data_IF_066819887550
#
_entry.id   IF_066819887550
#
_cell.length_a   1.000
_cell.length_b   1.000
_cell.length_c   1.000
_cell.angle_alpha   90.00
_cell.angle_beta   90.00
_cell.angle_gamma   90.00
#
_symmetry.space_group_name_H-M   'P 1'
#
loop_
_entity.id
_entity.type
_entity.pdbx_description
1 polymer ?
#
# COMPACT_ATOMS: atom_id res chain seq x y z
N UNK A 1 -91.03 -15.08 -47.71
CA UNK A 1 -90.71 -14.42 -46.37
C UNK A 1 -89.65 -14.89 -45.84
N UNK A 2 -88.59 -13.92 -45.94
CA UNK A 2 -87.35 -14.24 -45.38
C UNK A 2 -86.90 -13.49 -44.62
N UNK A 3 -86.38 -13.60 -43.69
CA UNK A 3 -86.11 -13.02 -42.44
C UNK A 3 -84.52 -12.77 -42.81
N UNK A 4 -84.27 -11.07 -42.36
CA UNK A 4 -83.01 -11.01 -42.00
C UNK A 4 -82.07 -11.05 -41.07
N UNK A 5 -80.93 -11.54 -41.53
CA UNK A 5 -79.94 -12.13 -40.35
C UNK A 5 -79.56 -11.15 -39.79
N UNK A 6 -78.94 -10.90 -38.61
CA UNK A 6 -78.47 -9.72 -38.03
C UNK A 6 -76.96 -10.17 -37.58
N UNK A 7 -76.65 -8.53 -37.75
CA UNK A 7 -74.73 -8.83 -38.14
C UNK A 7 -74.35 -9.11 -37.11
N UNK A 8 -72.94 -9.78 -37.25
CA UNK A 8 -72.37 -10.50 -36.11
C UNK A 8 -71.00 -9.34 -35.35
N UNK A 9 -71.20 -8.79 -34.62
CA UNK A 9 -70.30 -7.86 -34.03
C UNK A 9 -68.58 -8.66 -34.14
N UNK A 10 -68.04 -7.21 -34.21
CA UNK A 10 -66.48 -6.95 -34.81
C UNK A 10 -65.67 -7.44 -33.51
N UNK A 11 -64.27 -8.09 -33.93
CA UNK A 11 -63.70 -8.71 -33.07
C UNK A 11 -62.89 -7.19 -32.62
N UNK A 12 -62.87 -7.37 -31.31
CA UNK A 12 -62.25 -6.40 -30.27
C UNK A 12 -61.07 -6.32 -30.60
N UNK A 13 -60.27 -5.29 -31.13
CA UNK A 13 -58.96 -5.12 -31.17
C UNK A 13 -58.22 -5.03 -30.33
N UNK A 14 -56.57 -5.15 -30.25
CA UNK A 14 -56.07 -5.47 -29.47
C UNK A 14 -55.80 -4.54 -28.52
N UNK A 15 -56.47 -4.73 -26.97
CA UNK A 15 -55.99 -3.10 -26.11
C UNK A 15 -54.32 -2.55 -26.56
N UNK A 16 -54.65 -1.57 -26.83
CA UNK A 16 -53.63 -0.28 -26.25
C UNK A 16 -52.63 -0.59 -25.00
N UNK A 17 -51.76 -1.73 -25.04
CA UNK A 17 -51.21 -1.51 -23.33
C UNK A 17 -50.51 -0.02 -23.40
N UNK A 18 -50.99 0.54 -22.66
CA UNK A 18 -50.60 1.95 -22.26
C UNK A 18 -48.71 1.85 -21.91
N UNK A 19 -48.53 2.37 -22.58
CA UNK A 19 -46.98 2.98 -22.20
C UNK A 19 -46.92 3.17 -21.28
N UNK A 20 -46.74 2.78 -19.91
CA UNK A 20 -46.45 3.79 -18.53
C UNK A 20 -45.02 4.41 -18.52
N UNK A 21 -45.43 5.61 -18.93
CA UNK A 21 -44.05 6.47 -19.25
C UNK A 21 -43.40 6.85 -17.69
N UNK A 22 -42.26 5.47 -17.67
CA UNK A 22 -41.26 5.76 -16.39
C UNK A 22 -40.55 6.49 -16.04
N UNK A 23 -40.85 7.59 -15.96
CA UNK A 23 -40.09 8.85 -16.12
C UNK A 23 -39.25 8.30 -14.45
N UNK A 24 -37.90 8.81 -14.68
CA UNK A 24 -36.93 8.10 -14.34
C UNK A 24 -37.12 9.01 -12.65
N UNK A 25 -36.84 8.16 -11.34
CA UNK A 25 -37.53 8.63 -9.96
C UNK A 25 -35.99 8.59 -9.82
N UNK A 26 -35.51 10.30 -10.10
CA UNK A 26 -34.32 10.87 -9.84
C UNK A 26 -34.18 10.88 -7.97
N UNK A 27 -34.96 10.98 -7.30
CA UNK A 27 -34.72 10.34 -6.19
C UNK A 27 -34.35 9.42 -5.42
N UNK A 28 -35.11 8.52 -5.93
CA UNK A 28 -34.54 6.86 -5.60
C UNK A 28 -33.25 6.70 -6.11
N UNK A 29 -32.72 7.02 -7.18
CA UNK A 29 -31.46 7.07 -8.13
C UNK A 29 -31.07 7.60 -7.28
N UNK A 30 -31.11 8.36 -6.62
CA UNK A 30 -30.19 9.27 -5.98
C UNK A 30 -29.71 8.79 -4.63
N UNK A 31 -30.77 8.05 -4.25
CA UNK A 31 -30.83 7.52 -3.02
C UNK A 31 -29.99 5.55 -3.00
N UNK A 32 -29.99 5.05 -3.83
CA UNK A 32 -29.68 4.32 -4.64
C UNK A 32 -28.18 4.64 -4.54
N UNK A 33 -27.83 5.78 -5.35
CA UNK A 33 -26.49 5.89 -5.28
C UNK A 33 -25.72 6.71 -4.15
N UNK A 34 -26.39 7.14 -3.22
CA UNK A 34 -25.88 7.40 -1.56
C UNK A 34 -25.46 6.01 -1.22
N UNK A 35 -26.10 4.89 -1.12
CA UNK A 35 -26.71 3.66 -0.49
C UNK A 35 -24.62 2.91 -1.47
N UNK A 36 -25.16 3.24 -2.31
CA UNK A 36 -23.49 2.47 -3.28
C UNK A 36 -22.65 2.98 -2.52
N UNK A 37 -22.08 4.46 -2.47
CA UNK A 37 -21.11 4.90 -2.16
C UNK A 37 -20.99 5.00 -0.40
N UNK A 38 -21.95 4.84 0.18
CA UNK A 38 -21.94 4.77 2.04
C UNK A 38 -21.31 3.34 1.75
N UNK A 39 -21.88 2.36 1.14
CA UNK A 39 -21.09 0.86 1.77
C UNK A 39 -20.07 0.34 0.74
N UNK A 40 -19.72 1.32 -0.21
CA UNK A 40 -18.06 1.27 -0.54
C UNK A 40 -17.20 1.91 0.33
N UNK A 41 -17.35 2.98 1.03
CA UNK A 41 -16.65 4.00 1.93
C UNK A 41 -17.12 2.81 3.37
N UNK A 42 -18.06 2.05 3.58
CA UNK A 42 -17.85 1.24 4.86
C UNK A 42 -16.61 0.12 4.53
N UNK A 43 -16.74 -0.66 3.60
CA UNK A 43 -16.05 -1.49 3.20
C UNK A 43 -14.69 -1.21 3.18
N UNK A 44 -14.13 -0.26 2.35
CA UNK A 44 -12.86 0.31 2.53
C UNK A 44 -12.29 0.79 3.68
N UNK A 45 -13.22 0.91 4.94
CA UNK A 45 -12.95 1.60 6.48
C UNK A 45 -12.70 0.03 7.33
N UNK A 46 -13.46 -0.73 7.21
CA UNK A 46 -13.96 -1.70 7.97
C UNK A 46 -13.09 -3.27 7.34
N UNK A 47 -12.72 -3.22 6.27
CA UNK A 47 -12.61 -4.45 5.39
C UNK A 47 -10.92 -4.71 5.20
N UNK A 48 -11.24 -3.72 3.67
CA UNK A 48 -9.47 -3.35 3.27
C UNK A 48 -9.31 -2.25 2.31
N UNK A 49 -8.73 -1.68 2.05
CA UNK A 49 -8.61 -0.51 1.18
C UNK A 49 -7.44 -0.69 -0.09
N UNK A 50 -7.55 -0.23 -0.96
CA UNK A 50 -6.65 -0.34 -2.23
C UNK A 50 -5.90 0.80 -1.96
N UNK A 51 -4.14 0.65 -2.43
CA UNK A 51 -3.99 1.57 -2.08
C UNK A 51 -2.45 1.68 -3.50
N UNK A 52 -1.98 3.01 -3.82
CA UNK A 52 -0.74 3.36 -4.53
C UNK A 52 0.63 3.44 -3.93
N UNK A 53 1.53 3.18 -4.48
CA UNK A 53 2.53 3.58 -4.05
C UNK A 53 3.37 4.37 -5.03
N UNK A 54 3.45 5.80 -4.08
CA UNK A 54 4.13 7.08 -5.38
C UNK A 54 5.70 6.82 -4.84
N UNK A 55 5.89 6.55 -4.00
CA UNK A 55 7.79 6.50 -3.64
C UNK A 55 8.48 5.06 -3.69
N UNK A 56 9.75 5.55 -3.53
CA UNK A 56 10.84 4.50 -3.92
C UNK A 56 11.37 3.70 -1.81
N UNK A 57 10.63 4.08 -1.10
CA UNK A 57 10.95 3.86 0.36
C UNK A 57 10.88 2.54 0.98
N UNK A 58 10.28 1.90 -0.23
CA UNK A 58 10.34 0.55 0.05
C UNK A 58 10.56 -0.88 -0.61
N UNK A 59 11.38 -0.10 -1.59
CA UNK A 59 12.52 -0.90 -2.79
C UNK A 59 13.17 -1.58 -1.99
N UNK A 60 13.14 -2.63 -2.45
CA UNK A 60 12.74 -3.76 -3.69
C UNK A 60 11.65 -4.04 -3.79
N UNK A 61 10.97 -4.41 -2.51
CA UNK A 61 9.94 -5.44 -2.02
C UNK A 61 8.56 -4.60 -2.48
N UNK A 62 8.35 -3.27 -2.35
CA UNK A 62 7.27 -2.48 -3.25
C UNK A 62 7.98 -1.43 -4.09
N UNK A 63 7.49 -1.39 -5.40
CA UNK A 63 7.92 -0.37 -7.02
C UNK A 63 6.95 0.95 -7.02
N UNK A 64 7.28 1.71 -7.25
CA UNK A 64 6.43 3.17 -7.52
C UNK A 64 5.65 2.55 -8.56
N UNK A 65 4.47 2.80 -8.43
CA UNK A 65 3.43 1.96 -9.78
C UNK A 65 3.01 0.94 -9.42
N UNK A 66 3.10 0.10 -8.00
CA UNK A 66 2.38 -0.71 -7.45
C UNK A 66 1.07 -0.59 -6.92
N UNK A 67 0.07 -1.50 -7.17
CA UNK A 67 -1.22 -1.21 -6.65
C UNK A 67 -1.38 -2.24 -5.29
N UNK A 68 -1.65 -2.02 -4.12
CA UNK A 68 -1.94 -3.34 -3.34
C UNK A 68 -3.13 -3.02 -2.23
N UNK A 69 -3.37 -4.23 -1.84
CA UNK A 69 -4.57 -4.69 -0.68
C UNK A 69 -3.63 -4.31 0.40
N UNK A 70 -4.77 -3.34 1.70
CA UNK A 70 -4.55 -3.25 2.85
C UNK A 70 -5.75 -3.60 3.50
N UNK A 71 -5.45 -4.50 4.35
CA UNK A 71 -6.32 -5.14 5.22
C UNK A 71 -6.16 -4.31 6.34
N UNK A 72 -7.78 -4.01 7.18
CA UNK A 72 -8.12 -3.44 8.21
C UNK A 72 -7.95 -4.27 9.65
N UNK A 73 -8.39 -5.21 9.59
CA UNK A 73 -8.67 -6.45 10.65
C UNK A 73 -7.52 -6.55 11.26
N UNK A 74 -6.34 -7.04 10.86
CA UNK A 74 -5.39 -7.93 11.56
C UNK A 74 -4.77 -7.16 12.75
N UNK A 75 -4.89 -5.59 12.90
CA UNK A 75 -4.46 -5.00 13.62
C UNK A 75 -5.78 -4.01 14.19
N UNK A 76 -7.16 -4.80 14.11
CA UNK A 76 -8.22 -3.97 14.49
C UNK A 76 -8.67 -2.57 13.97
N UNK A 77 -9.45 -1.78 14.31
CA UNK A 77 -10.04 -0.84 13.67
C UNK A 77 -9.71 0.35 14.69
N UNK A 78 -9.34 1.37 14.22
CA UNK A 78 -8.51 2.72 15.06
C UNK A 78 -9.21 3.87 14.06
N UNK A 79 -8.85 5.13 13.98
CA UNK A 79 -9.18 6.11 13.80
C UNK A 79 -8.44 6.07 12.42
N UNK A 80 -7.36 5.65 12.27
CA UNK A 80 -6.36 5.40 10.68
C UNK A 80 -7.03 4.57 9.87
N UNK A 81 -7.59 3.79 10.22
CA UNK A 81 -8.51 2.59 9.45
C UNK A 81 -9.55 2.92 8.34
N UNK A 82 -10.13 4.58 8.97
CA UNK A 82 -11.40 5.32 8.30
C UNK A 82 -10.67 5.50 7.18
N UNK A 83 -11.32 5.51 6.36
CA UNK A 83 -11.40 6.24 4.82
C UNK A 83 -11.22 8.01 5.00
N UNK A 84 -10.09 8.19 4.27
CA UNK A 84 -10.10 9.46 4.06
C UNK A 84 -9.82 10.04 5.70
N UNK A 85 -9.59 9.43 6.56
CA UNK A 85 -9.42 10.10 8.00
C UNK A 85 -10.18 10.72 8.43
N UNK A 86 -11.93 10.48 8.38
CA UNK A 86 -12.53 11.18 8.83
C UNK A 86 -12.99 11.14 10.08
N UNK A 87 -12.83 10.24 10.68
CA UNK A 87 -12.75 10.34 12.18
C UNK A 87 -11.79 11.07 12.80
N UNK A 88 -11.87 11.89 14.12
CA UNK A 88 -10.94 12.71 14.85
C UNK A 88 -9.76 11.19 15.27
N UNK A 89 -8.49 12.35 15.24
CA UNK A 89 -7.32 11.21 16.08
C UNK A 89 -7.41 10.75 17.53
N UNK A 90 -7.47 10.07 17.95
CA UNK A 90 -7.64 9.02 19.23
C UNK A 90 -6.63 8.40 19.01
N UNK A 91 -6.18 7.56 20.53
CA UNK A 91 -5.88 6.66 20.76
C UNK A 91 -6.70 5.31 20.98
N UNK A 92 -8.04 5.14 21.28
CA UNK A 92 -9.04 4.03 21.02
C UNK A 92 -8.34 2.96 20.19
N UNK A 93 -8.39 1.77 20.29
CA UNK A 93 -8.82 1.05 19.17
C UNK A 93 -9.61 -0.29 19.77
N UNK A 94 -10.29 -1.29 18.35
CA UNK A 94 -11.09 -2.14 18.96
C UNK A 94 -10.76 -3.83 18.03
N UNK A 95 -10.89 -4.23 19.23
CA UNK A 95 -10.00 -5.88 18.67
C UNK A 95 -8.53 -5.90 18.32
N UNK A 96 -7.63 -4.73 19.28
CA UNK A 96 -6.04 -4.84 18.33
C UNK A 96 -4.95 -5.47 18.96
N UNK A 97 -4.73 -6.75 17.72
CA UNK A 97 -3.48 -7.18 17.73
C UNK A 97 -2.16 -6.60 17.56
N UNK A 98 -1.16 -6.81 18.31
CA UNK A 98 -0.12 -6.04 17.71
C UNK A 98 0.47 -6.33 16.71
N UNK A 99 1.39 -5.48 15.24
CA UNK A 99 2.25 -6.65 14.35
C UNK A 99 3.03 -7.09 14.76
N UNK A 100 3.45 -8.22 13.64
CA UNK A 100 4.32 -8.81 13.86
C UNK A 100 5.91 -8.37 13.01
N UNK A 101 7.41 -8.92 14.00
CA UNK A 101 8.12 -8.14 13.14
C UNK A 101 8.18 -8.82 11.53
N UNK A 102 8.62 -7.75 10.55
CA UNK A 102 8.58 -7.62 9.33
C UNK A 102 7.20 -7.59 8.44
N UNK A 103 6.10 -7.00 9.14
CA UNK A 103 4.97 -6.57 8.61
C UNK A 103 5.00 -5.77 7.47
N UNK A 104 4.01 -5.26 6.23
CA UNK A 104 4.23 -4.32 6.27
C UNK A 104 2.83 -3.39 6.34
N UNK A 105 2.86 -2.44 7.19
CA UNK A 105 2.31 -1.63 7.53
C UNK A 105 1.81 -0.04 6.92
N UNK A 106 0.69 0.40 7.23
CA UNK A 106 0.13 1.90 7.21
C UNK A 106 0.40 2.41 7.61
N UNK A 107 1.09 3.37 8.27
CA UNK A 107 1.37 4.06 9.37
C UNK A 107 1.01 5.95 8.92
N UNK A 108 0.39 6.51 9.93
CA UNK A 108 -0.15 8.10 10.02
C UNK A 108 0.62 8.56 10.83
N UNK A 109 1.82 10.10 10.39
CA UNK A 109 2.54 10.79 11.21
C UNK A 109 1.71 11.53 11.93
N UNK A 110 1.71 12.10 13.31
CA UNK A 110 1.71 12.33 14.55
C UNK A 110 1.25 14.04 13.38
N UNK A 111 1.75 14.77 12.63
CA UNK A 111 1.55 16.01 12.12
C UNK A 111 1.23 16.28 11.07
N UNK A 112 0.74 14.95 10.41
CA UNK A 112 0.08 15.09 8.80
C UNK A 112 -1.20 14.46 8.90
N UNK A 113 -2.10 14.36 7.88
CA UNK A 113 -2.95 13.18 7.28
C UNK A 113 -2.33 12.42 6.05
N UNK A 114 -0.91 11.85 6.57
CA UNK A 114 -0.60 11.08 4.77
C UNK A 114 -0.50 9.82 5.30
N UNK A 115 -0.80 8.82 4.71
CA UNK A 115 -0.64 7.71 4.83
C UNK A 115 0.81 7.11 4.28
N UNK A 116 2.06 6.62 5.46
CA UNK A 116 3.24 6.11 5.18
C UNK A 116 2.98 4.44 4.84
N UNK A 117 3.99 3.92 4.32
CA UNK A 117 3.86 2.47 4.42
C UNK A 117 5.51 1.89 4.56
N UNK A 118 5.24 1.34 5.60
CA UNK A 118 7.00 0.66 6.25
C UNK A 118 6.92 -0.36 6.58
N UNK A 119 7.64 -1.21 7.04
CA UNK A 119 7.95 -2.47 7.61
C UNK A 119 8.42 -2.12 8.88
N UNK A 120 7.86 -3.06 10.16
CA UNK A 120 8.07 -3.54 11.85
C UNK A 120 9.03 -4.13 11.61
N UNK A 121 9.69 -3.37 12.13
CA UNK A 121 11.13 -3.68 12.70
C UNK A 121 11.78 -4.17 14.55
N UNK A 122 11.04 -3.28 15.45
CA UNK A 122 10.81 -3.19 16.59
C UNK A 122 9.38 -3.27 17.21
N UNK A 123 9.25 -4.04 18.03
CA UNK A 123 8.05 -4.60 18.42
C UNK A 123 7.57 -3.47 20.04
N UNK A 124 6.35 -3.40 20.96
CA UNK A 124 6.25 -2.88 22.22
C UNK A 124 7.41 -3.58 23.02
N UNK A 125 8.40 -2.62 23.81
CA UNK A 125 8.93 -3.23 24.97
C UNK A 125 10.52 -4.00 24.40
N UNK A 126 10.83 -3.66 22.82
CA UNK A 126 12.12 -4.07 22.26
C UNK A 126 13.06 -2.99 22.56
N UNK A 127 14.36 -3.33 23.08
CA UNK A 127 15.21 -2.34 22.47
C UNK A 127 15.93 -2.33 21.22
N UNK A 128 16.27 -1.17 20.54
CA UNK A 128 16.19 -1.10 19.20
C UNK A 128 17.46 0.36 18.85
N UNK A 129 18.36 -0.25 18.19
CA UNK A 129 19.70 0.66 18.27
C UNK A 129 20.17 0.36 16.67
N UNK A 130 20.90 1.56 15.98
CA UNK A 130 20.96 0.83 14.42
C UNK A 130 22.75 1.20 15.16
N UNK A 131 23.88 0.64 14.24
CA UNK A 131 25.25 0.64 14.03
C UNK A 131 25.64 0.15 12.17
N UNK A 132 26.13 1.32 11.75
CA UNK A 132 26.82 1.09 10.28
C UNK A 132 25.91 0.61 9.41
N UNK A 133 24.50 0.84 9.88
CA UNK A 133 22.70 0.54 9.54
C UNK A 133 22.38 -0.52 9.42
N UNK A 134 23.29 -1.84 10.25
CA UNK A 134 22.51 -2.51 10.94
C UNK A 134 22.01 -2.45 12.58
N UNK A 135 20.81 -3.31 12.13
CA UNK A 135 20.00 -3.60 13.01
C UNK A 135 20.41 -4.04 14.59
N UNK A 136 20.32 -3.76 16.00
CA UNK A 136 20.79 -3.93 16.65
C UNK A 136 19.27 -3.96 17.57
N UNK A 137 18.65 -5.23 17.95
CA UNK A 137 17.64 -5.92 18.29
C UNK A 137 18.32 -6.46 20.19
N UNK A 138 17.55 -5.79 21.41
CA UNK A 138 17.36 -6.18 22.38
C UNK A 138 18.95 -6.78 22.84
N UNK A 139 19.69 -5.95 21.87
CA UNK A 139 21.26 -6.01 22.53
C UNK A 139 21.97 -6.83 21.43
N UNK A 140 20.97 -7.66 20.68
CA UNK A 140 21.77 -8.50 19.39
C UNK A 140 21.47 -7.84 17.88
N UNK A 141 22.58 -8.03 17.00
CA UNK A 141 22.61 -7.49 15.82
C UNK A 141 21.44 -8.78 15.29
N UNK A 142 20.91 -8.11 14.60
CA UNK A 142 20.02 -9.40 13.97
C UNK A 142 20.96 -9.81 12.20
N UNK A 143 20.49 -11.32 11.94
CA UNK A 143 21.08 -11.67 10.69
C UNK A 143 21.08 -11.00 9.77
N UNK A 144 22.28 -10.65 8.97
CA UNK A 144 22.51 -9.69 7.72
C UNK A 144 22.70 -10.18 6.95
N UNK A 145 22.77 -10.99 5.67
CA UNK A 145 23.30 -11.34 4.61
C UNK A 145 23.34 -10.27 3.35
N UNK A 146 24.75 -10.54 2.57
CA UNK A 146 25.06 -10.09 1.20
C UNK A 146 24.30 -10.95 0.28
N UNK A 147 23.65 -10.08 -0.06
CA UNK A 147 22.52 -10.80 -1.56
C UNK A 147 22.91 -10.51 -2.87
N UNK A 148 22.72 -11.19 -3.78
CA UNK A 148 23.04 -10.78 -5.52
C UNK A 148 22.49 -9.16 -5.56
N UNK A 149 22.75 -8.47 -6.31
CA UNK A 149 22.44 -7.27 -6.79
C UNK A 149 20.89 -7.18 -6.91
N UNK A 150 20.11 -6.60 -6.39
CA UNK A 150 18.35 -6.33 -6.75
C UNK A 150 18.49 -5.78 -8.57
N UNK A 151 18.06 -6.16 -9.36
CA UNK A 151 17.30 -5.97 -10.42
C UNK A 151 16.12 -4.78 -10.13
N UNK A 152 16.18 -3.14 -10.13
CA UNK A 152 14.83 -2.79 -10.52
C UNK A 152 14.70 -2.30 -11.96
N UNK A 153 13.18 -2.56 -13.09
CA UNK A 153 13.28 -2.02 -13.64
C UNK A 153 13.48 -0.55 -14.32
N UNK A 154 14.09 -0.10 -14.96
CA UNK A 154 14.61 1.24 -15.44
C UNK A 154 13.36 2.10 -15.97
N UNK A 155 12.27 2.32 -15.44
CA UNK A 155 11.06 2.99 -15.62
C UNK A 155 10.94 4.57 -16.02
N UNK A 156 11.44 5.26 -16.88
CA UNK A 156 11.99 6.42 -17.07
C UNK A 156 10.61 7.41 -17.76
N UNK A 157 9.45 6.61 -17.24
CA UNK A 157 8.28 7.25 -17.30
C UNK A 157 7.59 7.37 -15.91
N UNK A 158 8.21 7.01 -14.59
CA UNK A 158 7.74 7.28 -13.71
C UNK A 158 8.28 8.63 -13.42
N UNK A 159 7.08 9.72 -12.21
CA UNK A 159 7.56 11.17 -12.32
C UNK A 159 7.14 10.50 -10.37
N UNK A 160 8.09 11.15 -9.74
CA UNK A 160 7.82 11.22 -8.10
C UNK A 160 8.16 12.80 -7.71
N UNK A 161 7.46 13.28 -6.62
CA UNK A 161 8.02 14.57 -6.03
C UNK A 161 6.15 15.60 -5.73
N UNK A 162 6.47 15.99 -4.91
CA UNK A 162 5.05 16.50 -4.04
C UNK A 162 5.08 18.09 -4.99
N UNK A 163 3.72 19.06 -4.84
CA UNK A 163 4.01 20.00 -4.82
C UNK A 163 4.61 20.92 -6.08
N UNK A 164 4.96 20.41 -7.25
CA UNK A 164 4.63 20.72 -8.58
C UNK A 164 6.62 20.64 -9.14
N UNK A 165 7.08 20.13 -8.33
CA UNK A 165 8.66 19.55 -8.82
C UNK A 165 8.57 18.34 -8.70
N UNK A 166 8.39 17.49 -10.12
CA UNK A 166 8.71 16.43 -10.55
C UNK A 166 10.07 16.20 -10.90
N UNK A 167 10.56 14.84 -10.76
CA UNK A 167 11.82 14.32 -10.92
C UNK A 167 11.00 12.61 -11.55
N UNK A 168 12.66 11.89 -12.47
CA UNK A 168 12.09 10.61 -12.09
C UNK A 168 12.62 10.36 -10.86
N UNK A 169 11.53 9.24 -10.84
CA UNK A 169 11.33 8.56 -9.53
C UNK A 169 12.85 7.64 -9.46
N UNK A 170 13.93 7.31 -10.33
CA UNK A 170 14.58 6.37 -9.97
C UNK A 170 16.03 7.53 -9.86
N UNK A 171 15.77 8.95 -10.13
CA UNK A 171 16.85 9.67 -10.83
C UNK A 171 18.25 9.30 -9.94
N UNK A 172 17.92 9.12 -8.13
CA UNK A 172 18.94 8.68 -7.33
C UNK A 172 19.92 7.75 -7.76
N UNK A 173 19.26 6.63 -8.60
CA UNK A 173 19.82 5.24 -8.71
C UNK A 173 20.50 5.57 -10.48
N UNK A 174 20.80 6.73 -10.84
CA UNK A 174 21.37 6.62 -12.20
C UNK A 174 22.62 6.34 -12.42
N UNK A 175 23.29 5.94 -11.39
CA UNK A 175 25.38 5.81 -11.24
C UNK A 175 24.82 4.28 -11.61
N UNK A 176 23.70 3.07 -10.86
CA UNK A 176 23.80 1.95 -11.09
C UNK A 176 22.70 1.25 -12.15
N UNK A 177 22.58 2.22 -13.05
CA UNK A 177 21.84 1.98 -14.54
C UNK A 177 22.61 0.94 -15.29
N UNK A 178 22.16 -0.16 -15.91
CA UNK A 178 22.59 -1.50 -16.82
C UNK A 178 21.98 -1.47 -17.72
N UNK A 179 22.20 -1.73 -18.81
CA UNK A 179 21.71 -2.39 -19.80
C UNK A 179 22.21 -4.31 -20.08
N UNK A 180 20.67 -4.80 -19.79
CA UNK A 180 20.71 -6.25 -19.86
C UNK A 180 21.22 -6.88 -20.91
N UNK A 181 21.63 -8.25 -21.21
CA UNK A 181 22.14 -8.82 -22.19
C UNK A 181 20.67 -9.04 -23.75
N UNK A 182 19.43 -8.67 -22.50
CA UNK A 182 18.14 -8.68 -23.28
C UNK A 182 17.73 -7.34 -23.74
N UNK A 183 18.54 -6.30 -23.86
CA UNK A 183 18.10 -5.29 -24.14
C UNK A 183 17.14 -4.19 -23.45
N UNK A 184 16.75 -4.77 -22.06
CA UNK A 184 16.00 -4.48 -21.34
C UNK A 184 17.21 -3.28 -20.38
N UNK A 185 16.58 -2.20 -19.63
CA UNK A 185 17.34 -1.26 -18.73
C UNK A 185 16.84 -1.45 -17.30
N UNK A 186 17.85 -1.68 -16.71
CA UNK A 186 17.64 -1.68 -14.85
C UNK A 186 18.89 -0.87 -14.43
N UNK A 187 18.28 -1.13 -13.18
CA UNK A 187 19.25 -0.35 -11.66
C UNK A 187 19.21 -1.78 -10.97
N UNK A 188 20.89 -1.65 -10.78
CA UNK A 188 21.59 -3.14 -10.04
C UNK A 188 22.20 -2.33 -8.96
N UNK A 189 20.70 -3.14 -7.69
CA UNK A 189 21.40 -1.70 -6.81
C UNK A 189 21.78 -3.22 -5.58
N UNK A 190 22.85 -2.85 -4.46
CA UNK A 190 23.36 -3.43 -3.51
C UNK A 190 21.97 -3.67 -3.05
N UNK A 191 22.17 -4.97 -2.21
CA UNK A 191 21.09 -5.71 -1.46
C UNK A 191 21.32 -6.20 -0.02
N UNK A 192 20.52 -6.46 0.44
CA UNK A 192 21.04 -6.80 2.29
C UNK A 192 19.35 -8.18 2.06
N UNK A 193 19.62 -9.32 3.01
CA UNK A 193 18.54 -9.69 3.44
C UNK A 193 18.96 -9.96 4.84
N UNK A 194 17.94 -9.13 5.57
CA UNK A 194 17.56 -9.46 7.02
C UNK A 194 16.50 -10.31 7.32
N UNK A 195 16.62 -10.66 8.66
CA UNK A 195 16.13 -11.86 9.47
C UNK A 195 15.28 -11.86 10.27
N UNK A 196 14.51 -11.39 10.89
CA UNK A 196 14.01 -10.80 12.47
C UNK A 196 14.00 -12.13 13.05
N UNK A 197 13.95 -12.14 14.19
CA UNK A 197 13.71 -12.90 15.57
C UNK A 197 12.62 -14.20 15.13
N UNK A 198 11.46 -13.61 14.75
CA UNK A 198 10.40 -14.32 14.33
C UNK A 198 10.10 -15.49 12.82
N UNK A 199 11.89 -15.78 12.78
CA UNK A 199 12.39 -15.96 11.16
C UNK A 199 11.68 -15.04 9.90
N UNK A 200 10.97 -14.01 9.92
CA UNK A 200 10.35 -13.39 9.00
C UNK A 200 11.59 -12.69 8.28
N UNK A 201 11.98 -12.84 6.69
CA UNK A 201 13.14 -12.63 6.03
C UNK A 201 12.58 -11.95 5.16
N UNK A 202 13.25 -10.47 4.46
CA UNK A 202 13.34 -9.71 3.54
C UNK A 202 14.62 -9.08 3.27
N UNK A 203 14.11 -8.57 1.56
CA UNK A 203 15.60 -7.46 1.30
C UNK A 203 15.26 -6.04 1.52
N UNK A 204 16.50 -5.58 1.99
CA UNK A 204 16.73 -4.18 1.78
C UNK A 204 17.58 -3.81 0.81
N UNK A 205 17.59 -2.34 0.43
CA UNK A 205 18.29 -1.55 -0.36
C UNK A 205 19.43 -0.62 0.87
N UNK A 206 20.56 -0.70 0.68
CA UNK A 206 21.24 0.00 1.82
C UNK A 206 22.21 0.72 0.83
N UNK A 207 22.50 1.37 0.33
CA UNK A 207 23.34 1.63 -1.33
C UNK A 207 24.33 2.68 -0.51
N UNK A 208 23.94 3.62 0.40
CA UNK A 208 24.85 5.14 1.26
C UNK A 208 24.94 4.76 2.21
N UNK A 209 26.18 5.58 2.99
CA UNK A 209 26.09 6.16 4.15
C UNK A 209 25.58 7.30 4.70
N UNK A 210 24.75 6.98 5.56
CA UNK A 210 23.69 8.17 6.28
C UNK A 210 23.90 8.38 7.49
N UNK A 211 23.56 9.74 8.06
CA UNK A 211 23.22 9.19 9.54
C UNK A 211 22.35 8.84 10.11
N UNK A 212 21.64 8.55 9.28
CA UNK A 212 20.27 7.44 9.68
C UNK A 212 21.31 6.08 10.10
N UNK A 213 21.90 5.81 9.96
CA UNK A 213 22.51 4.19 10.17
C UNK A 213 23.10 4.47 11.00
N UNK A 214 23.42 5.04 11.96
CA UNK A 214 23.40 5.10 13.83
C UNK A 214 22.44 6.05 14.02
N UNK A 215 21.83 4.98 15.35
CA UNK A 215 20.89 5.11 15.95
C UNK A 215 21.32 4.63 17.69
N UNK A 216 21.19 5.79 18.41
CA UNK A 216 21.42 4.94 19.81
C UNK A 216 20.42 4.11 20.04
N UNK A 217 20.45 2.85 21.18
CA UNK A 217 19.59 2.70 21.65
C UNK A 217 18.35 2.99 22.14
N UNK A 218 16.99 2.82 22.38
CA UNK A 218 16.23 3.40 22.41
C UNK A 218 15.19 2.49 22.99
N UNK A 219 14.58 2.38 23.77
CA UNK A 219 13.21 1.48 24.08
C UNK A 219 11.89 1.41 23.11
N UNK A 220 11.19 0.62 22.71
CA UNK A 220 9.75 1.49 21.73
C UNK A 220 8.74 1.03 23.50
N UNK A 221 8.07 2.09 23.87
CA UNK A 221 7.39 2.17 24.36
C UNK A 221 5.73 1.05 24.56
N UNK A 222 5.58 1.34 25.43
CA UNK A 222 4.31 0.32 25.51
C UNK A 222 3.15 0.75 23.82
N UNK A 223 2.42 0.02 23.92
CA UNK A 223 1.34 0.33 22.67
C UNK A 223 1.81 0.99 21.14
N UNK A 224 3.34 1.44 20.91
CA UNK A 224 4.05 1.48 20.14
C UNK A 224 4.63 0.20 18.97
N UNK A 225 5.36 0.96 18.23
CA UNK A 225 6.27 0.08 17.09
C UNK A 225 7.07 0.80 16.42
N UNK A 226 8.25 0.03 16.04
CA UNK A 226 9.41 0.90 15.19
C UNK A 226 9.09 0.52 14.11
N UNK A 227 9.08 2.02 12.60
CA UNK A 227 9.18 1.21 11.42
C UNK A 227 10.29 1.58 10.63
N UNK A 228 10.37 0.86 9.49
CA UNK A 228 11.66 1.42 8.71
C UNK A 228 11.16 1.02 7.00
N UNK A 229 11.55 1.69 6.44
CA UNK A 229 11.49 1.36 4.88
C UNK A 229 12.46 0.80 4.64
N UNK A 230 12.32 -0.24 3.27
CA UNK A 230 12.97 -1.23 2.89
C UNK A 230 14.38 -0.60 1.95
N UNK A 231 14.10 0.51 1.35
CA UNK A 231 15.01 1.14 0.92
C UNK A 231 16.16 2.19 2.50
N UNK A 232 16.71 1.59 2.87
CA UNK A 232 17.51 2.18 4.00
C UNK A 232 17.60 3.67 4.19
N UNK A 233 18.71 4.23 2.84
CA UNK A 233 18.65 5.39 2.73
C UNK A 233 17.96 6.26 2.06
N UNK A 234 16.71 6.00 1.40
CA UNK A 234 15.40 6.64 0.70
C UNK A 234 14.42 6.66 1.90
N UNK A 235 14.22 6.96 2.35
CA UNK A 235 13.43 6.36 3.25
C UNK A 235 13.29 7.55 4.76
N UNK A 236 11.94 7.96 4.83
CA UNK A 236 11.61 8.85 5.68
C UNK A 236 10.74 8.26 6.92
N UNK A 237 11.33 7.41 7.65
CA UNK A 237 10.86 6.69 8.78
C UNK A 237 11.14 6.95 9.77
N UNK A 238 10.61 5.82 10.89
CA UNK A 238 11.14 5.89 12.43
C UNK A 238 12.45 6.46 12.92
N UNK A 239 13.63 6.49 12.20
CA UNK A 239 14.82 6.95 12.05
C UNK A 239 14.99 8.84 11.99
N UNK A 240 13.49 9.45 11.37
CA UNK A 240 13.82 10.36 10.72
C UNK A 240 12.75 11.58 11.49
N UNK A 241 13.24 12.71 12.00
CA UNK A 241 12.04 13.55 12.70
C UNK A 241 11.29 14.01 11.78
N UNK A 242 9.78 13.96 12.61
CA UNK A 242 8.59 14.15 12.10
C UNK A 242 8.98 16.00 11.33
N UNK A 243 9.72 17.19 11.23
CA UNK A 243 10.13 18.15 10.72
C UNK A 243 10.64 17.73 9.48
N UNK A 244 11.54 16.37 9.16
CA UNK A 244 11.75 15.94 8.03
C UNK A 244 11.12 15.35 7.03
N UNK A 245 10.30 15.21 7.63
CA UNK A 245 8.80 13.96 6.67
C UNK A 245 9.19 12.55 7.06
N UNK A 246 9.67 12.28 8.29
CA UNK A 246 9.76 11.13 8.96
C UNK A 246 8.51 10.75 9.86
N UNK A 247 8.55 9.44 10.88
CA UNK A 247 7.56 9.45 11.71
C UNK A 247 8.18 9.89 13.24
N UNK A 248 9.55 10.56 13.51
CA UNK A 248 9.73 11.04 14.61
C UNK A 248 10.04 9.96 15.82
N UNK A 249 10.54 9.19 15.64
CA UNK A 249 10.28 7.71 16.70
C UNK A 249 9.72 6.86 16.56
N UNK A 250 9.27 5.95 17.54
CA UNK A 250 8.38 4.74 17.63
C UNK A 250 6.92 5.28 17.45
N UNK A 251 6.10 4.49 16.49
CA UNK A 251 4.42 4.92 16.32
C UNK A 251 3.26 4.52 17.07
N UNK A 252 2.61 4.74 17.37
CA UNK A 252 1.85 4.40 18.52
C UNK A 252 0.53 3.91 17.75
N UNK A 253 0.07 2.53 18.10
CA UNK A 253 -0.47 1.02 17.41
C UNK A 253 -1.65 1.92 16.66
N UNK A 254 -2.70 3.03 17.20
CA UNK A 254 -3.85 3.57 16.97
C UNK A 254 -3.48 4.37 15.99
N UNK A 255 -2.04 4.58 15.62
CA UNK A 255 -1.81 5.61 14.13
C UNK A 255 -1.29 4.60 12.78
N UNK A 256 -1.91 3.31 12.99
CA UNK A 256 -1.31 2.13 12.12
C UNK A 256 -2.78 1.31 11.71
N UNK A 257 -2.90 1.78 10.39
CA UNK A 257 -4.18 1.89 10.09
C UNK A 257 -4.77 1.05 8.98
N UNK A 258 -3.67 -0.42 9.18
CA UNK A 258 -3.84 -1.47 8.43
C UNK A 258 -1.92 -2.14 8.43
N UNK A 259 -2.35 -3.93 7.56
CA UNK A 259 -1.29 -4.41 6.65
C UNK A 259 -1.77 -4.70 5.65
N UNK A 260 -0.59 -4.18 4.75
CA UNK A 260 0.12 -4.77 3.24
C UNK A 260 -0.28 -6.38 3.36
N UNK A 261 -1.41 -6.93 2.16
CA UNK A 261 -1.45 -8.33 1.96
C UNK A 261 -0.73 -8.43 1.37
N UNK A 262 -1.01 -8.00 -0.32
CA UNK A 262 -0.24 -8.31 -1.25
C UNK A 262 -0.55 -7.26 -2.81
N UNK A 263 -0.14 -7.10 -3.87
CA UNK A 263 0.04 -6.35 -4.80
C UNK A 263 -1.16 -7.14 -5.86
N UNK A 264 -2.23 -6.25 -6.74
CA UNK A 264 -2.92 -6.17 -7.03
C UNK A 264 -2.11 -6.52 -8.75
N UNK A 265 -1.77 -5.11 -8.95
CA UNK A 265 -1.11 -5.21 -10.61
C UNK A 265 -0.12 -4.11 -10.12
N UNK A 266 0.79 -3.66 -11.48
CA UNK A 266 1.80 -2.70 -11.30
C UNK A 266 2.20 -2.15 -12.76
N UNK A 267 1.77 -0.48 -12.55
CA UNK A 267 2.62 -0.40 -13.70
C UNK A 267 3.55 0.67 -13.64
N UNK A 268 4.08 1.00 -15.30
CA UNK A 268 5.48 1.25 -15.30
C UNK A 268 5.84 2.99 -15.10
N UNK A 269 4.58 3.25 -15.46
CA UNK A 269 4.26 4.78 -16.00
C UNK A 269 3.90 5.27 -17.17
N UNK A 270 3.64 4.21 -17.95
CA UNK A 270 3.61 4.52 -19.69
C UNK A 270 2.08 4.27 -19.88
N UNK A 271 1.03 4.50 -19.19
CA UNK A 271 -0.31 4.30 -18.98
C UNK A 271 -0.67 5.49 -19.18
N UNK A 272 -1.58 5.30 -20.28
CA UNK A 272 -2.36 7.15 -20.88
C UNK A 272 -3.60 6.83 -20.29
N UNK A 273 -4.88 8.10 -21.08
CA UNK A 273 -6.22 8.02 -20.32
C UNK A 273 -6.87 6.99 -21.40
N UNK A 274 -5.78 6.52 -22.39
CA UNK A 274 -6.45 5.15 -23.26
C UNK A 274 -6.76 3.87 -22.24
N UNK A 275 -7.45 3.14 -21.73
CA UNK A 275 -7.62 1.97 -21.02
C UNK A 275 -6.65 0.50 -21.86
N UNK A 276 -6.45 0.78 -22.95
CA UNK A 276 -6.09 -0.23 -24.09
C UNK A 276 -4.56 -0.24 -23.36
N UNK A 277 -3.79 1.32 -23.03
CA UNK A 277 -2.33 1.05 -23.18
C UNK A 277 -2.01 0.73 -21.55
N UNK A 278 -2.89 0.31 -20.66
CA UNK A 278 -2.92 -0.21 -19.41
C UNK A 278 -2.38 -1.75 -19.40
N UNK A 279 -2.52 -2.62 -20.61
CA UNK A 279 -2.00 -3.30 -20.56
C UNK A 279 -0.52 -4.15 -21.43
N UNK A 280 -0.10 -2.83 -21.87
CA UNK A 280 1.63 -2.67 -22.22
C UNK A 280 2.04 -2.17 -21.35
N UNK A 281 1.61 -1.30 -20.10
CA UNK A 281 2.22 -0.61 -18.96
C UNK A 281 1.93 -1.66 -17.78
N UNK A 282 1.62 -2.78 -18.22
CA UNK A 282 1.64 -3.62 -16.59
C UNK A 282 3.08 -4.37 -16.64
N UNK A 283 3.81 -4.51 -15.41
CA UNK A 283 4.97 -4.96 -14.96
C UNK A 283 4.38 -6.72 -14.54
N UNK A 284 5.44 -7.80 -15.59
CA UNK A 284 4.96 -8.74 -15.34
C UNK A 284 5.66 -9.53 -13.86
N UNK A 285 5.20 -10.33 -13.30
CA UNK A 285 5.53 -10.72 -12.00
C UNK A 285 4.73 -10.27 -10.97
N UNK A 286 4.31 -8.83 -10.76
CA UNK A 286 3.99 -8.53 -9.63
C UNK A 286 2.41 -8.52 -9.28
N UNK A 287 1.87 -9.26 -10.44
CA UNK A 287 0.38 -9.12 -10.03
C UNK A 287 -0.06 -10.33 -8.75
N UNK A 288 -0.87 -10.29 -7.83
CA UNK A 288 -1.08 -11.11 -6.90
C UNK A 288 0.27 -11.54 -6.07
N UNK A 289 1.30 -10.99 -5.90
CA UNK A 289 2.51 -11.26 -5.17
C UNK A 289 2.11 -10.71 -3.55
N UNK A 290 2.77 -11.94 -2.82
CA UNK A 290 2.34 -11.66 -1.63
C UNK A 290 3.32 -10.64 -0.72
N UNK A 291 2.95 -9.84 0.00
CA UNK A 291 3.45 -8.83 0.66
C UNK A 291 3.80 -9.35 2.39
N UNK A 292 3.56 -10.72 2.69
CA UNK A 292 3.92 -11.08 3.90
C UNK A 292 5.41 -11.40 3.83
N UNK A 293 6.30 -11.66 4.93
CA UNK A 293 7.59 -12.02 4.68
C UNK A 293 7.37 -13.19 4.71
N UNK A 294 8.72 -13.92 3.79
CA UNK A 294 9.17 -15.37 4.15
C UNK A 294 9.58 -15.46 5.36
N UNK A 295 9.18 -16.56 5.80
CA UNK A 295 9.29 -17.18 7.24
C UNK A 295 10.69 -18.35 6.56
N UNK A 296 12.06 -17.88 7.22
CA UNK A 296 13.33 -18.84 7.23
C UNK A 296 12.98 -19.48 8.69
N UNK A 297 12.97 -20.95 8.77
CA UNK A 297 12.83 -21.76 9.85
C UNK A 297 14.32 -21.19 10.58
N UNK A 298 14.11 -21.14 12.08
CA UNK A 298 14.93 -21.52 13.04
C UNK A 298 15.85 -22.16 12.69
N UNK A 299 16.78 -22.27 12.21
CA UNK A 299 18.45 -23.31 12.28
C UNK A 299 18.29 -24.67 11.45
N UNK A 300 18.97 -24.19 10.35
CA UNK A 300 19.25 -24.82 9.29
C UNK A 300 20.70 -24.15 8.86
#
# INVERSE_FOLDING_TARGET
MSEPSAPTPAPAGPDAAADADHGIDWLAEIKGLAWMLAAVLAFHSIVAKPFYIPSISMMPNLLVGDRLVVSKFPYGWNWASASFHLLPRDDWRVMGKTPEYGDIVIAVPRNRNEDLIKRVVARPGDRIALKDGQIILNGKPIPREIVPTVQIPADDELMCGDGGFKSHCYDTFAGFRVRLPSGREVYELPAWRETMPNGASYIVIDDLRTEQDTMAEITVPAGHVFLMGDNRDHSADSRVSLEESGLGGSVPLSDVGGRAEFTTFSLNGSETLNPLSWWGALREGRAWRSLRPVHVPEGK
#
